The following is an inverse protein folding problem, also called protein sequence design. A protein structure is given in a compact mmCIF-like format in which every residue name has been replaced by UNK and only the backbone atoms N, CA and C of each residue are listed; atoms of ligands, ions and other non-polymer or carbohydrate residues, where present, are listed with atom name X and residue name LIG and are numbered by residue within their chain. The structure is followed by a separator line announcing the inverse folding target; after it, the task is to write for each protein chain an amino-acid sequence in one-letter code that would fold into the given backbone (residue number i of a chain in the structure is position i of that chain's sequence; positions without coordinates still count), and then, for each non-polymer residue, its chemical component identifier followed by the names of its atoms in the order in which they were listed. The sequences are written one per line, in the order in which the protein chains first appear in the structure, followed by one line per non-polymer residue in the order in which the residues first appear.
data_IF_953089457077
#
_entry.id   IF_953089457077
#
_cell.length_a   1.000
_cell.length_b   1.000
_cell.length_c   1.000
_cell.angle_alpha   90.00
_cell.angle_beta   90.00
_cell.angle_gamma   90.00
#
_symmetry.space_group_name_H-M   'P 1'
#
loop_
_entity.id
_entity.type
_entity.pdbx_description
1 polymer ?
#
# COMPACT_ATOMS: atom_id res chain seq x y z
N UNK A 1 1.14 -13.74 -12.23
CA UNK A 1 1.92 -12.62 -10.88
C UNK A 1 2.63 -13.94 -10.41
N UNK A 2 3.36 -13.72 -10.15
CA UNK A 2 4.39 -14.03 -8.91
C UNK A 2 4.01 -13.64 -7.78
N UNK A 3 3.31 -14.91 -6.82
CA UNK A 3 3.03 -14.59 -5.67
C UNK A 3 4.03 -15.07 -4.45
N UNK A 4 4.85 -15.48 -4.57
CA UNK A 4 6.08 -16.11 -4.08
C UNK A 4 7.20 -15.01 -3.82
N UNK A 5 6.79 -13.89 -4.62
CA UNK A 5 7.30 -12.42 -4.27
C UNK A 5 6.50 -11.36 -3.49
N UNK A 6 5.43 -11.79 -3.32
CA UNK A 6 4.35 -10.96 -2.36
C UNK A 6 4.57 -11.80 -1.01
N UNK A 7 4.51 -12.79 -0.94
CA UNK A 7 4.35 -13.58 0.19
C UNK A 7 5.03 -14.47 0.82
N UNK A 8 6.23 -14.61 0.53
CA UNK A 8 7.16 -15.21 0.61
C UNK A 8 7.66 -14.86 2.08
N UNK A 9 7.81 -14.06 1.82
CA UNK A 9 8.92 -12.43 2.71
C UNK A 9 8.22 -11.06 2.76
N UNK A 10 8.02 -10.71 3.65
CA UNK A 10 7.48 -9.46 3.47
C UNK A 10 8.12 -8.58 2.91
N UNK A 11 7.56 -7.90 1.76
CA UNK A 11 8.50 -7.06 0.90
C UNK A 11 8.46 -5.86 1.71
N UNK A 12 9.94 -5.37 1.72
CA UNK A 12 10.56 -3.71 2.04
C UNK A 12 10.57 -2.96 0.54
N UNK A 13 9.48 -2.14 0.54
CA UNK A 13 10.04 -1.57 -0.83
C UNK A 13 10.85 -0.33 -0.39
N UNK A 14 11.43 0.50 -1.29
CA UNK A 14 12.35 1.66 -1.09
C UNK A 14 12.20 2.20 -2.10
N UNK A 15 12.45 3.58 -1.94
CA UNK A 15 12.62 4.87 -2.76
C UNK A 15 13.19 5.72 -2.18
N UNK A 16 13.85 6.47 -2.70
CA UNK A 16 14.97 8.37 -2.28
C UNK A 16 14.02 9.01 -1.61
N UNK A 17 12.57 8.30 -1.27
CA UNK A 17 11.59 9.43 -0.79
C UNK A 17 11.03 9.07 0.60
N UNK A 18 10.53 7.25 0.29
CA UNK A 18 9.67 6.94 1.17
C UNK A 18 10.24 5.23 1.45
N UNK A 19 9.46 4.71 2.12
CA UNK A 19 9.42 3.14 2.30
C UNK A 19 8.46 3.01 2.90
N UNK A 20 8.07 1.54 2.01
CA UNK A 20 6.82 0.75 2.17
C UNK A 20 6.91 -0.33 2.99
N UNK A 21 7.14 -0.11 4.15
CA UNK A 21 7.59 -1.19 4.84
C UNK A 21 6.55 -2.10 6.30
N UNK A 22 6.68 -3.32 7.12
CA UNK A 22 5.54 -3.94 7.68
C UNK A 22 5.24 -2.91 8.83
N UNK A 23 4.08 -3.07 9.25
CA UNK A 23 3.31 -1.97 10.45
C UNK A 23 3.51 -2.89 11.25
N UNK A 24 4.39 -2.95 12.10
CA UNK A 24 4.85 -4.00 13.79
C UNK A 24 3.94 -2.84 14.87
N UNK A 25 4.19 -3.40 16.09
CA UNK A 25 3.71 -3.33 17.10
C UNK A 25 3.83 -1.51 18.15
N UNK A 26 5.16 -1.48 17.53
CA UNK A 26 5.67 0.10 17.85
C UNK A 26 5.04 1.33 16.78
N UNK A 27 4.65 1.11 15.75
CA UNK A 27 3.82 2.36 14.52
C UNK A 27 2.42 2.14 15.46
N UNK A 28 2.26 1.57 16.94
CA UNK A 28 0.17 1.54 17.02
C UNK A 28 0.43 3.25 17.36
N UNK A 29 0.80 4.10 17.57
CA UNK A 29 0.74 5.45 18.22
C UNK A 29 -0.22 5.95 16.81
N UNK A 30 1.28 5.83 15.65
CA UNK A 30 0.73 6.39 14.39
C UNK A 30 -0.63 5.90 13.53
N UNK A 31 -0.75 4.26 13.77
CA UNK A 31 -1.88 3.06 13.56
C UNK A 31 -2.85 4.03 14.18
N UNK A 32 -2.80 4.87 15.80
CA UNK A 32 -4.57 4.91 16.13
C UNK A 32 -4.76 6.43 15.52
N UNK A 33 -3.74 7.27 15.62
CA UNK A 33 -3.99 8.09 15.15
C UNK A 33 -4.78 8.77 13.13
N UNK A 34 -4.47 7.55 12.52
CA UNK A 34 -4.94 7.46 11.16
C UNK A 34 -6.41 6.93 11.36
N UNK A 35 -6.56 5.88 12.40
CA UNK A 35 -7.72 5.18 12.52
C UNK A 35 -8.83 5.99 13.12
N UNK A 36 -8.04 6.98 14.22
CA UNK A 36 -9.36 7.02 14.50
C UNK A 36 -9.39 8.97 13.98
N UNK A 37 -9.31 8.69 12.81
CA UNK A 37 -9.62 10.30 12.77
C UNK A 37 -10.89 9.92 11.46
N UNK A 38 -11.91 10.44 11.32
CA UNK A 38 -13.31 10.61 10.50
C UNK A 38 -12.72 11.24 9.23
N UNK A 39 -11.82 12.60 9.00
CA UNK A 39 -11.75 12.38 8.11
C UNK A 39 -10.89 11.88 7.12
N UNK A 40 -9.91 10.85 7.67
CA UNK A 40 -8.99 9.59 7.06
C UNK A 40 -10.28 8.74 6.01
N UNK A 41 -11.22 8.59 6.84
CA UNK A 41 -12.48 7.69 6.25
C UNK A 41 -13.50 8.00 5.34
N UNK A 42 -13.41 9.08 5.32
CA UNK A 42 -14.92 9.74 4.75
C UNK A 42 -15.45 9.80 3.53
N UNK A 43 -14.47 9.01 2.74
CA UNK A 43 -14.75 8.61 1.11
C UNK A 43 -14.52 7.15 1.14
N UNK A 44 -14.33 6.04 2.11
CA UNK A 44 -14.17 4.40 2.37
C UNK A 44 -14.93 4.02 2.72
N UNK A 45 -15.45 2.65 3.26
CA UNK A 45 -16.54 1.95 3.86
C UNK A 45 -15.86 1.66 5.21
N UNK A 46 -14.70 1.76 5.49
CA UNK A 46 -14.00 1.90 6.84
C UNK A 46 -14.78 2.41 8.11
N UNK A 47 -15.48 2.17 8.77
CA UNK A 47 -15.70 2.73 9.90
C UNK A 47 -14.37 2.95 11.41
N UNK A 48 -14.31 4.65 11.65
CA UNK A 48 -13.41 5.13 12.54
C UNK A 48 -13.16 4.11 13.67
N UNK A 49 -11.94 4.25 14.66
CA UNK A 49 -11.75 2.92 15.18
C UNK A 49 -11.09 4.55 16.16
N UNK A 50 -12.02 4.68 17.61
CA UNK A 50 -11.83 5.45 18.32
C UNK A 50 -11.07 4.83 19.93
N UNK A 51 -10.91 3.40 19.59
CA UNK A 51 -10.59 2.58 20.89
C UNK A 51 -9.07 1.64 20.47
N UNK A 52 -8.26 2.03 20.95
CA UNK A 52 -6.61 2.30 20.78
C UNK A 52 -6.48 0.60 20.55
N UNK A 53 -6.95 -0.30 21.65
CA UNK A 53 -6.69 -1.67 21.95
C UNK A 53 -7.81 -2.42 20.76
N UNK A 54 -8.47 -1.69 20.12
CA UNK A 54 -8.84 -2.37 18.47
C UNK A 54 -8.20 -2.26 17.50
N UNK A 55 -7.53 -0.95 17.80
CA UNK A 55 -6.11 -0.95 16.73
C UNK A 55 -5.24 -1.67 16.72
N UNK A 56 -5.14 -1.65 18.41
CA UNK A 56 -3.53 -2.67 18.33
C UNK A 56 -4.12 -4.38 18.07
N UNK A 57 -5.18 -4.87 18.03
CA UNK A 57 -6.07 -6.29 17.24
C UNK A 57 -5.43 -6.28 15.98
N UNK A 58 -5.55 -5.05 15.09
CA UNK A 58 -5.11 -4.38 13.46
C UNK A 58 -4.42 -5.05 13.19
N UNK A 59 -2.97 -5.44 13.64
CA UNK A 59 -1.54 -5.78 13.81
C UNK A 59 -1.64 -6.77 13.81
N UNK A 60 -2.55 -7.46 14.46
CA UNK A 60 -2.56 -8.93 14.31
C UNK A 60 -3.50 -9.51 13.10
N UNK A 61 -4.94 -8.86 12.33
CA UNK A 61 -4.82 -9.21 11.54
C UNK A 61 -4.84 -9.10 10.21
N UNK A 62 -3.77 -7.86 9.91
CA UNK A 62 -2.85 -7.64 9.12
C UNK A 62 -2.17 -9.12 8.67
N UNK A 63 -1.34 -9.39 9.73
CA UNK A 63 -0.22 -10.75 10.12
C UNK A 63 -0.61 -12.04 9.66
N UNK A 64 -2.63 -12.12 10.08
CA UNK A 64 -3.30 -12.97 9.25
C UNK A 64 -3.80 -13.12 7.81
N UNK A 65 -4.19 -12.03 7.50
CA UNK A 65 -4.25 -11.96 6.37
C UNK A 65 -3.19 -11.85 5.09
N UNK A 66 -2.03 -11.45 5.41
CA UNK A 66 -0.41 -12.00 4.98
C UNK A 66 -0.18 -12.96 5.06
N UNK A 67 -0.24 -13.81 5.94
CA UNK A 67 -0.23 -15.09 5.87
C UNK A 67 -1.12 -16.23 5.29
N UNK A 68 -2.50 -16.02 5.50
CA UNK A 68 -3.34 -16.56 4.29
C UNK A 68 -3.14 -16.10 2.67
N UNK A 69 -2.43 -15.10 2.62
CA UNK A 69 -1.79 -14.60 0.83
C UNK A 69 -2.92 -14.11 0.54
N UNK A 70 -3.83 -13.35 1.31
CA UNK A 70 -4.82 -12.82 0.84
C UNK A 70 -5.00 -11.35 0.76
N UNK A 71 -4.37 -10.87 1.66
CA UNK A 71 -3.94 -9.38 1.73
C UNK A 71 -2.42 -8.96 2.10
N UNK A 72 -2.03 -7.77 1.28
CA UNK A 72 -0.54 -7.52 2.02
C UNK A 72 -1.07 -5.62 2.34
N UNK A 73 -0.89 -5.05 3.75
CA UNK A 73 -0.42 -4.13 4.21
C UNK A 73 0.56 -3.69 4.23
N UNK A 74 0.98 -2.83 3.66
CA UNK A 74 2.28 -1.58 4.24
C UNK A 74 2.15 -0.44 4.88
N UNK A 75 2.80 0.24 6.00
CA UNK A 75 2.94 1.49 6.25
C UNK A 75 4.00 2.06 5.18
N UNK A 76 3.35 3.15 5.24
CA UNK A 76 3.99 4.26 4.67
C UNK A 76 5.05 4.93 5.52
N UNK A 77 6.41 4.79 4.87
CA UNK A 77 7.68 5.57 5.96
C UNK A 77 8.26 6.37 5.54
N UNK A 78 8.92 7.27 5.92
CA UNK A 78 10.42 8.08 5.56
C UNK A 78 11.50 7.45 5.61
N UNK A 79 12.23 7.73 4.60
CA UNK A 79 13.54 6.95 4.55
C UNK A 79 14.45 7.14 6.08
N UNK A 80 14.45 8.03 6.36
CA UNK A 80 15.20 8.25 7.64
C UNK A 80 14.79 7.50 9.11
N UNK A 81 13.05 7.57 8.95
CA UNK A 81 12.47 7.60 9.84
C UNK A 81 11.57 6.66 9.64
N UNK A 82 11.61 4.92 10.36
CA UNK A 82 10.45 3.73 10.04
C UNK A 82 9.54 3.81 11.14
N UNK A 83 9.80 4.67 12.39
CA UNK A 83 9.20 4.63 13.32
C UNK A 83 7.91 5.61 13.57
N UNK A 84 7.61 6.69 12.53
CA UNK A 84 6.79 7.36 11.81
C UNK A 84 5.83 6.82 11.03
N UNK A 85 4.56 6.51 11.20
CA UNK A 85 3.50 6.23 10.02
C UNK A 85 2.97 7.24 9.67
N UNK A 86 3.29 7.38 7.96
CA UNK A 86 2.64 8.51 7.30
C UNK A 86 0.95 8.37 6.63
N UNK A 87 1.25 6.76 6.65
CA UNK A 87 0.13 6.45 6.27
C UNK A 87 -0.10 4.61 5.85
N UNK A 88 -1.10 4.04 5.19
CA UNK A 88 -1.02 2.74 4.78
C UNK A 88 -0.96 2.64 3.22
N UNK A 89 -0.91 1.43 2.51
CA UNK A 89 -1.13 0.87 1.44
C UNK A 89 -1.34 -0.03 1.63
N UNK A 90 -1.48 -0.93 0.63
CA UNK A 90 -2.25 -2.09 0.44
C UNK A 90 -2.50 -2.84 -1.09
N UNK A 91 -2.64 -3.90 -1.27
CA UNK A 91 -2.91 -4.64 -2.08
C UNK A 91 -3.81 -5.70 -1.71
N UNK A 92 -5.13 -5.78 -2.21
CA UNK A 92 -6.04 -7.17 -1.84
C UNK A 92 -6.74 -7.84 -3.04
N UNK A 93 -7.71 -8.49 -2.80
CA UNK A 93 -8.42 -9.35 -3.86
C UNK A 93 -7.95 -9.84 -5.04
N UNK A 94 -6.21 -10.51 -5.31
CA UNK A 94 -5.50 -11.38 -5.60
C UNK A 94 -6.72 -12.26 -6.59
N UNK A 95 -6.84 -12.32 -7.56
CA UNK A 95 -7.23 -13.06 -8.68
C UNK A 95 -6.17 -13.45 -10.07
N UNK A 96 -5.52 -14.61 -9.22
CA UNK A 96 -4.40 -15.22 -10.28
C UNK A 96 -5.21 -15.26 -11.61
N UNK A 97 -6.32 -16.55 -11.58
CA UNK A 97 -6.89 -16.17 -13.06
C UNK A 97 -6.92 -15.25 -14.26
N UNK A 98 -7.46 -14.14 -13.95
CA UNK A 98 -7.32 -12.93 -14.66
C UNK A 98 -5.65 -12.47 -14.33
N UNK A 99 -5.05 -12.72 -13.49
CA UNK A 99 -3.51 -11.84 -13.31
C UNK A 99 -4.01 -10.52 -12.71
N UNK A 100 -4.73 -10.31 -12.00
CA UNK A 100 -5.23 -8.81 -11.03
C UNK A 100 -5.44 -8.85 -9.67
N UNK A 101 -5.27 -7.47 -9.45
CA UNK A 101 -4.95 -7.06 -8.04
C UNK A 101 -5.52 -5.89 -7.90
N UNK A 102 -6.63 -5.63 -6.86
CA UNK A 102 -6.88 -3.95 -6.57
C UNK A 102 -5.74 -3.93 -5.44
N UNK A 103 -5.59 -2.19 -5.72
CA UNK A 103 -4.67 -1.67 -4.37
C UNK A 103 -6.19 -0.60 -3.72
N UNK A 104 -5.45 -0.05 -2.65
CA UNK A 104 -5.73 0.67 -1.42
C UNK A 104 -4.83 1.77 -0.49
N UNK A 105 -4.98 2.68 -0.30
CA UNK A 105 -4.38 3.75 0.41
C UNK A 105 -4.97 4.83 1.25
N UNK A 106 -4.09 5.44 2.18
CA UNK A 106 -4.38 6.71 3.26
C UNK A 106 -3.28 7.23 4.12
N UNK A 107 -3.57 8.55 4.18
CA UNK A 107 -2.65 9.08 4.46
C UNK A 107 -3.18 9.36 6.02
N UNK A 108 -2.19 9.48 6.93
CA UNK A 108 -2.65 10.66 7.87
C UNK A 108 -2.83 12.19 7.77
N UNK A 109 -4.01 12.52 8.47
CA UNK A 109 -4.37 13.80 8.08
C UNK A 109 -2.58 14.69 7.96
N UNK A 110 -2.48 15.15 8.37
CA UNK A 110 -1.54 16.10 8.33
C UNK A 110 0.12 15.51 7.44
N UNK A 111 -0.37 14.87 6.26
CA UNK A 111 0.34 14.15 5.39
C UNK A 111 -0.16 14.96 4.03
N UNK A 112 -1.23 14.73 4.02
CA UNK A 112 -2.36 15.43 2.63
C UNK A 112 -1.43 16.73 1.87
N UNK A 113 -1.60 16.67 0.92
CA UNK A 113 -1.39 18.02 0.32
C UNK A 113 0.13 17.68 -0.69
N UNK A 114 1.31 16.49 0.17
CA UNK A 114 2.28 16.44 0.05
C UNK A 114 3.14 15.94 -0.82
N UNK A 115 2.14 15.19 -1.80
CA UNK A 115 2.30 14.25 -2.97
C UNK A 115 2.99 12.58 -2.57
N UNK A 116 2.69 12.52 -0.94
CA UNK A 116 3.28 11.31 -0.72
C UNK A 116 2.26 9.83 -0.89
N UNK A 117 0.85 10.51 -1.24
CA UNK A 117 0.43 8.90 -2.01
C UNK A 117 0.48 8.72 -3.31
N UNK A 118 1.01 9.89 -3.96
CA UNK A 118 1.37 9.85 -5.45
C UNK A 118 2.45 8.85 -5.27
N UNK A 119 3.39 9.33 -4.81
CA UNK A 119 5.09 8.67 -4.51
C UNK A 119 4.58 6.87 -3.86
N UNK A 120 4.02 7.03 -2.77
CA UNK A 120 3.85 5.26 -2.44
C UNK A 120 2.88 4.42 -3.65
N UNK A 121 1.96 4.69 -4.20
CA UNK A 121 1.35 4.21 -5.47
C UNK A 121 2.19 4.11 -6.56
N UNK A 122 2.79 5.03 -6.80
CA UNK A 122 4.28 5.12 -8.30
C UNK A 122 4.99 3.70 -7.80
N UNK A 123 5.55 3.42 -6.23
CA UNK A 123 6.61 2.51 -5.80
C UNK A 123 6.24 1.41 -5.63
N UNK A 124 4.42 1.01 -5.14
CA UNK A 124 3.73 -0.07 -5.10
C UNK A 124 3.54 -0.74 -6.62
N UNK A 125 3.07 0.33 -7.60
CA UNK A 125 2.80 -0.03 -8.84
C UNK A 125 4.01 -0.45 -9.66
N UNK A 126 5.22 0.12 -9.65
CA UNK A 126 6.33 -0.21 -10.49
C UNK A 126 7.05 -1.89 -9.65
N UNK A 127 6.59 -2.61 -8.09
CA UNK A 127 6.72 -3.78 -7.69
C UNK A 127 5.85 -5.17 -8.28
N UNK A 128 4.56 -4.43 -8.38
CA UNK A 128 3.30 -5.44 -8.91
C UNK A 128 3.75 -5.61 -9.94
N UNK A 129 4.20 -4.71 -11.20
CA UNK A 129 4.39 -4.94 -12.36
C UNK A 129 5.61 -5.25 -12.83
N UNK A 130 6.51 -5.51 -12.15
CA UNK A 130 7.87 -5.56 -12.85
C UNK A 130 8.22 -6.32 -11.83
N UNK A 131 8.31 -6.84 -10.49
CA UNK A 131 8.86 -8.05 -9.54
C UNK A 131 7.63 -8.79 -9.14
N UNK A 132 6.21 -8.67 -9.12
CA UNK A 132 5.16 -9.60 -8.83
C UNK A 132 4.48 -9.88 -9.97
N UNK A 133 4.86 -9.42 -11.30
CA UNK A 133 4.46 -9.42 -12.70
C UNK A 133 2.67 -10.00 -13.08
N UNK A 134 2.06 -9.26 -12.43
CA UNK A 134 0.51 -8.80 -12.32
C UNK A 134 0.36 -7.45 -13.69
N UNK A 135 -0.53 -8.35 -14.48
CA UNK A 135 -1.39 -8.01 -15.43
C UNK A 135 -1.87 -6.70 -15.51
N UNK A 136 -3.15 -6.74 -14.60
CA UNK A 136 -3.51 -5.83 -14.07
C UNK A 136 -3.68 -4.87 -12.63
N UNK A 137 -3.98 -3.81 -12.30
CA UNK A 137 -3.77 -3.59 -11.44
C UNK A 137 -4.99 -2.05 -11.51
N UNK A 138 -6.18 -2.63 -10.67
CA UNK A 138 -6.90 -1.27 -10.18
C UNK A 138 -7.33 -0.92 -8.60
N UNK A 139 -7.95 0.05 -8.88
CA UNK A 139 -8.58 0.97 -7.58
C UNK A 139 -9.81 1.01 -7.73
N UNK A 140 -10.76 1.23 -6.45
CA UNK A 140 -11.74 1.64 -6.69
C UNK A 140 -12.24 2.86 -5.86
N UNK A 141 -13.06 4.23 -5.82
CA UNK A 141 -12.81 5.56 -5.41
C UNK A 141 -14.46 6.07 -5.58
N UNK A 142 -14.66 6.36 -4.13
CA UNK A 142 -16.07 6.91 -4.04
C UNK A 142 -15.87 8.17 -5.09
N UNK A 143 -16.86 8.51 -5.40
CA UNK A 143 -17.42 9.66 -6.39
C UNK A 143 -16.64 11.08 -6.10
N UNK A 144 -16.77 11.31 -4.80
CA UNK A 144 -16.56 12.71 -3.97
C UNK A 144 -15.02 12.97 -3.99
N UNK A 145 -14.21 11.52 -3.57
CA UNK A 145 -13.09 11.24 -3.47
C UNK A 145 -12.15 12.06 -4.50
N UNK A 146 -12.41 13.30 -4.86
CA UNK A 146 -11.29 13.69 -5.77
C UNK A 146 -9.71 14.03 -5.68
N UNK A 147 -9.43 13.83 -4.14
CA UNK A 147 -7.62 13.99 -4.50
C UNK A 147 -7.14 12.49 -4.54
N UNK A 148 -7.98 11.37 -4.05
CA UNK A 148 -7.37 9.59 -4.82
C UNK A 148 -7.49 9.60 -6.24
N UNK A 149 -8.72 10.49 -6.62
CA UNK A 149 -8.94 10.41 -8.17
C UNK A 149 -7.64 10.82 -9.28
N UNK A 150 -7.44 11.82 -8.40
CA UNK A 150 -5.95 12.63 -9.14
C UNK A 150 -4.80 11.99 -8.47
N UNK A 151 -4.90 11.35 -7.66
CA UNK A 151 -3.53 10.07 -7.78
C UNK A 151 -3.37 9.15 -8.57
N UNK A 152 -4.40 8.48 -8.87
CA UNK A 152 -4.67 7.44 -9.50
C UNK A 152 -4.21 7.68 -11.51
N UNK A 153 -4.84 9.18 -11.61
CA UNK A 153 -4.65 9.80 -12.98
C UNK A 153 -2.91 9.98 -13.52
N UNK A 154 -2.38 10.72 -11.90
CA UNK A 154 -1.05 11.06 -12.00
C UNK A 154 0.19 10.08 -12.58
N UNK A 155 -0.74 8.71 -12.06
CA UNK A 155 0.05 7.16 -11.95
C UNK A 155 -0.06 6.31 -12.97
N UNK A 156 -0.85 7.40 -13.92
CA UNK A 156 -1.24 6.75 -15.35
C UNK A 156 -2.43 5.67 -15.47
N UNK A 157 -2.96 5.42 -14.16
CA UNK A 157 -4.38 4.65 -14.29
C UNK A 157 -5.09 5.32 -15.34
N UNK A 158 -6.09 4.48 -15.73
CA UNK A 158 -6.65 5.24 -16.50
C UNK A 158 -8.61 4.82 -15.83
N UNK A 159 -9.47 5.87 -15.83
CA UNK A 159 -11.03 5.50 -15.52
C UNK A 159 -11.57 4.72 -16.82
N UNK A 160 -12.16 3.61 -15.77
CA UNK A 160 -13.22 2.74 -16.98
C UNK A 160 -14.66 3.12 -17.02
N UNK A 161 -15.12 3.34 -15.65
CA UNK A 161 -16.60 3.74 -15.80
C UNK A 161 -16.69 4.08 -13.87
N UNK A 162 -18.06 3.87 -14.00
CA UNK A 162 -18.67 4.02 -12.40
C UNK A 162 -19.46 2.36 -12.31
N UNK A 163 -19.11 2.45 -11.49
CA UNK A 163 -19.99 1.29 -10.81
C UNK A 163 -21.04 1.28 -9.55
N UNK A 164 -22.20 1.54 -10.36
CA UNK A 164 -23.37 1.82 -9.64
C UNK A 164 -24.08 0.89 -8.31
N UNK A 165 -24.30 1.47 -7.48
CA UNK A 165 -24.95 0.76 -5.72
C UNK A 165 -23.73 -0.78 -6.37
N UNK A 166 -22.37 -0.27 -6.07
CA UNK A 166 -21.67 -1.22 -6.21
C UNK A 166 -21.04 -1.64 -4.89
N UNK A 167 -21.17 -1.20 -3.58
CA UNK A 167 -21.13 -1.48 -2.14
C UNK A 167 -22.08 -1.07 -1.01
N UNK A 168 -22.39 -1.46 0.04
CA UNK A 168 -22.75 -1.05 0.96
C UNK A 168 -22.03 -1.24 2.12
N UNK A 169 -22.24 0.16 2.67
CA UNK A 169 -20.87 0.70 3.75
C UNK A 169 -21.93 1.41 4.42
N UNK A 170 -20.99 0.39 5.62
CA UNK A 170 -21.49 1.22 7.51
C UNK A 170 -21.64 2.65 7.06
N UNK A 171 -22.36 3.30 7.59
CA UNK A 171 -22.65 4.95 7.90
C UNK A 171 -22.81 5.75 6.79
N UNK A 172 -22.97 4.58 5.50
CA UNK A 172 -23.09 5.40 4.14
C UNK A 172 -24.40 5.22 3.16
N UNK A 173 -24.67 3.94 3.46
CA UNK A 173 -25.89 3.44 2.88
C UNK A 173 -25.09 3.06 1.46
N UNK A 174 -26.19 2.50 0.32
CA UNK A 174 -25.51 2.15 -0.95
C UNK A 174 -24.76 2.81 -1.48
N UNK A 175 -23.40 2.80 -2.13
CA UNK A 175 -23.04 3.78 -2.69
C UNK A 175 -22.52 3.65 -4.32
N UNK A 176 -22.40 4.80 -4.78
CA UNK A 176 -21.67 4.15 -5.94
C UNK A 176 -20.22 4.80 -6.31
N UNK A 177 -19.37 3.64 -6.94
CA UNK A 177 -17.97 3.89 -7.43
C UNK A 177 -17.46 4.18 -8.21
N UNK A 178 -16.09 4.53 -8.14
CA UNK A 178 -15.47 5.20 -9.73
C UNK A 178 -14.39 3.81 -9.63
N UNK A 179 -14.28 3.15 -11.20
CA UNK A 179 -13.16 1.94 -11.34
C UNK A 179 -11.95 2.54 -12.56
N UNK A 180 -10.48 2.24 -11.72
CA UNK A 180 -9.41 2.84 -12.22
C UNK A 180 -8.65 1.95 -12.43
N UNK A 181 -7.92 1.89 -13.32
CA UNK A 181 -7.13 0.32 -13.57
C UNK A 181 -5.78 1.00 -14.68
N UNK A 182 -4.69 -0.01 -14.35
CA UNK A 182 -3.54 0.41 -14.98
C UNK A 182 -3.07 -1.17 -15.81
N UNK A 183 -2.76 -1.12 -16.73
CA UNK A 183 -2.37 -3.23 -17.78
C UNK A 183 -0.71 -2.74 -17.54
N UNK A 184 -0.23 -3.95 -17.36
CA UNK A 184 1.17 -4.10 -17.63
C UNK A 184 1.85 -3.74 -18.68
N UNK A 185 1.38 -3.38 -19.76
CA UNK A 185 2.00 -3.54 -21.65
C UNK A 185 1.40 -1.75 -21.09
N UNK A 186 0.76 -0.78 -20.49
CA UNK A 186 0.95 0.44 -20.75
C UNK A 186 1.88 1.06 -19.96
N UNK A 187 2.21 0.13 -18.79
CA UNK A 187 3.28 0.76 -17.83
C UNK A 187 4.51 0.23 -18.60
N UNK A 188 4.70 -0.86 -19.74
CA UNK A 188 5.95 -1.13 -19.53
C UNK A 188 6.23 -0.35 -20.79
N UNK A 189 5.12 0.42 -21.90
CA UNK A 189 5.47 1.48 -22.73
C UNK A 189 5.94 3.06 -22.28
N UNK A 190 5.34 3.12 -21.09
CA UNK A 190 6.26 4.22 -20.09
C UNK A 190 7.74 4.26 -19.75
N UNK A 191 8.01 3.07 -19.74
CA UNK A 191 9.32 2.47 -18.99
C UNK A 191 10.69 2.74 -20.70
N UNK A 192 10.82 3.00 -21.68
CA UNK A 192 11.14 2.80 -22.68
C UNK A 192 12.11 4.53 -22.86
N UNK A 193 13.11 4.31 -23.43
CA UNK A 193 14.65 4.62 -22.88
C UNK A 193 15.09 6.41 -22.65
N UNK A 194 13.48 7.56 -22.41
CA UNK A 194 13.46 8.75 -22.61
C UNK A 194 12.99 8.82 -21.06
N UNK A 195 12.79 7.37 -20.02
CA UNK A 195 12.43 7.66 -18.97
C UNK A 195 13.31 6.94 -18.51
N UNK A 196 14.08 6.89 -16.83
CA UNK A 196 14.71 7.12 -16.22
C UNK A 196 14.18 5.87 -15.45
N UNK A 197 14.46 4.31 -15.50
CA UNK A 197 13.87 3.27 -14.66
C UNK A 197 14.13 3.69 -13.17
N UNK A 198 13.17 3.37 -12.67
CA UNK A 198 13.01 3.45 -10.76
C UNK A 198 13.74 2.95 -10.62
N UNK A 199 15.07 3.22 -9.75
CA UNK A 199 16.09 2.45 -9.11
C UNK A 199 15.14 1.63 -7.70
N UNK A 200 14.53 1.02 -8.33
CA UNK A 200 13.35 -0.02 -7.24
C UNK A 200 14.43 -0.98 -6.38
N UNK A 201 14.93 -0.81 -5.28
CA UNK A 201 15.29 -1.84 -3.90
C UNK A 201 14.15 -2.05 -3.49
N UNK A 202 14.84 -3.70 -3.43
CA UNK A 202 13.57 -4.79 -2.66
C UNK A 202 14.79 -5.88 -2.16
N UNK A 203 14.55 -5.62 -0.58
CA UNK A 203 14.96 -5.66 0.54
C UNK A 203 14.66 -7.21 0.74
N UNK A 204 14.60 -8.52 0.65
CA UNK A 204 14.20 -9.79 1.39
C UNK A 204 15.20 -9.64 2.74
N UNK A 205 14.47 -8.97 3.84
CA UNK A 205 14.78 -9.08 4.81
C UNK A 205 15.54 -10.70 5.56
N UNK A 206 16.78 -10.66 5.65
CA UNK A 206 16.82 -11.77 6.08
C UNK A 206 17.27 -12.09 7.43
N UNK A 207 17.10 -13.01 8.13
CA UNK A 207 16.38 -13.80 9.40
C UNK A 207 17.32 -12.52 9.73
N UNK A 208 17.44 -11.98 11.28
CA UNK A 208 18.61 -11.68 11.55
C UNK A 208 18.92 -12.06 12.83
N UNK A 209 19.71 -13.26 12.76
CA UNK A 209 20.45 -14.22 13.83
C UNK A 209 21.61 -14.26 13.46
N UNK A 210 22.87 -13.74 13.46
CA UNK A 210 23.87 -13.60 14.10
C UNK A 210 24.72 -12.61 14.54
N UNK A 211 24.40 -12.12 15.63
CA UNK A 211 25.28 -11.09 16.20
C UNK A 211 26.99 -11.87 16.63
N UNK A 212 27.68 -11.46 15.44
CA UNK A 212 29.07 -12.17 15.79
C UNK A 212 29.37 -11.04 16.87
N UNK A 213 29.92 -11.35 18.18
CA UNK A 213 30.34 -11.19 19.16
C UNK A 213 32.08 -10.70 18.50
N UNK A 214 32.77 -9.17 18.71
CA UNK A 214 34.05 -8.62 18.24
C UNK A 214 35.31 -10.03 19.31
N UNK A 215 35.94 -10.81 18.25
CA UNK A 215 36.81 -11.45 18.89
C UNK A 215 37.84 -10.40 18.86
N UNK A 216 38.30 -10.33 20.45
CA UNK A 216 39.04 -9.34 21.21
C UNK A 216 40.52 -10.52 20.89
N UNK A 217 41.22 -9.91 19.67
CA UNK A 217 42.41 -10.62 19.72
C UNK A 217 43.82 -9.94 21.28
N UNK A 218 43.85 -10.91 22.31
CA UNK A 218 44.56 -10.86 22.86
C UNK A 218 46.10 -10.91 22.15
N UNK A 219 46.96 -9.62 22.96
CA UNK A 219 48.93 -9.94 22.85
C UNK A 219 48.44 -9.67 24.44
#
# INVERSE_FOLDING_TARGET
MKMEIVFDQFPVLRSEELVLGKIEEEHLDGLFEIYSNDHVFEYCGIIPKHNKTTVKSMIGHYERDYGKRSRIKWGIFAPADDTHLLGIIEACDFNQRVNMVTIGYFLAEAQWGKGLASKAVELLTAFLFQQAQVNRIQAEVMLNNEPSKKVLLKNGYVKEGMLRQAALWSGKGVVDLEIYSMLREEYMKVLQPDHEALNLQVETALPSFIRTVPFQRER
#
